data_IF_790942567807
#
_entry.id   IF_790942567807
#
_cell.length_a   1.000
_cell.length_b   1.000
_cell.length_c   1.000
_cell.angle_alpha   90.00
_cell.angle_beta   90.00
_cell.angle_gamma   90.00
#
_symmetry.space_group_name_H-M   'P 1'
#
loop_
_entity.id
_entity.type
_entity.pdbx_description
1 polymer ?
#
# COMPACT_ATOMS: atom_id res chain seq x y z
N UNK A 1 71.19 37.65 15.52
CA UNK A 1 70.84 37.93 14.26
C UNK A 1 69.52 36.78 13.84
N UNK A 2 68.63 36.41 14.12
CA UNK A 2 67.26 36.01 13.83
C UNK A 2 66.34 36.28 13.26
N UNK A 3 66.37 35.83 11.96
CA UNK A 3 65.87 35.58 10.75
C UNK A 3 64.22 34.77 10.61
N UNK A 4 63.30 34.95 11.67
CA UNK A 4 61.36 34.29 11.35
C UNK A 4 61.40 34.38 10.23
N UNK A 5 61.48 33.12 9.19
CA UNK A 5 60.85 32.67 7.83
C UNK A 5 58.83 33.04 8.56
N UNK A 6 57.72 33.84 8.25
CA UNK A 6 56.79 33.45 8.02
C UNK A 6 56.54 32.54 6.78
N UNK A 7 55.73 31.29 7.40
CA UNK A 7 54.89 30.75 6.37
C UNK A 7 53.67 31.11 6.41
N UNK A 8 52.92 31.50 4.81
CA UNK A 8 51.93 31.78 4.63
C UNK A 8 51.18 31.11 3.96
N UNK A 9 50.02 30.08 5.10
CA UNK A 9 49.11 29.29 4.43
C UNK A 9 48.12 29.60 3.78
N UNK A 10 48.23 29.20 2.13
CA UNK A 10 47.16 29.65 1.54
C UNK A 10 45.80 28.73 1.90
N UNK A 11 44.69 28.99 2.35
CA UNK A 11 43.27 28.37 2.30
C UNK A 11 42.84 28.55 1.19
N UNK A 12 42.72 27.00 0.22
CA UNK A 12 42.12 27.59 -0.95
C UNK A 12 40.54 26.42 -0.59
N UNK A 13 40.18 27.50 -0.28
CA UNK A 13 38.36 26.75 -0.53
C UNK A 13 37.73 26.79 -1.89
N UNK A 14 37.77 24.99 -2.14
CA UNK A 14 36.49 24.86 -2.99
C UNK A 14 35.44 25.08 -3.14
N UNK A 15 34.87 25.70 -3.72
CA UNK A 15 32.87 25.95 -3.70
C UNK A 15 32.50 24.79 -4.04
N UNK A 16 31.90 24.01 -2.95
CA UNK A 16 30.80 22.72 -2.93
C UNK A 16 29.43 23.28 -4.02
N UNK A 17 29.42 22.83 -5.16
CA UNK A 17 28.36 23.07 -5.76
C UNK A 17 27.29 22.00 -5.54
N UNK A 18 26.48 23.11 -4.35
CA UNK A 18 25.29 22.05 -4.23
C UNK A 18 24.25 22.25 -5.89
N UNK A 19 24.42 20.99 -6.21
CA UNK A 19 23.29 20.47 -7.42
C UNK A 19 22.13 20.80 -7.07
N UNK A 20 21.16 21.65 -6.90
CA UNK A 20 19.97 21.27 -7.12
C UNK A 20 19.18 20.58 -7.37
N UNK A 21 18.57 19.54 -7.11
CA UNK A 21 17.97 18.34 -8.16
C UNK A 21 16.47 19.32 -8.35
N UNK A 22 16.24 19.82 -9.69
CA UNK A 22 15.05 20.30 -10.07
C UNK A 22 14.09 19.51 -9.59
N UNK A 23 13.01 19.99 -8.93
CA UNK A 23 11.94 18.98 -8.54
C UNK A 23 11.07 18.40 -9.68
N UNK A 24 10.76 16.79 -9.61
CA UNK A 24 10.40 16.61 -10.41
C UNK A 24 8.58 16.62 -11.30
N UNK A 25 8.17 16.66 -12.08
CA UNK A 25 6.92 17.42 -12.17
C UNK A 25 5.76 16.28 -11.97
N UNK A 26 4.92 16.16 -10.77
CA UNK A 26 4.34 15.05 -10.75
C UNK A 26 3.19 14.98 -11.80
N UNK A 27 3.09 14.01 -11.71
CA UNK A 27 1.61 13.44 -12.60
C UNK A 27 0.55 12.82 -12.25
N UNK A 28 -0.28 12.90 -12.40
CA UNK A 28 -2.12 12.30 -11.15
C UNK A 28 -1.73 10.59 -11.89
N UNK A 29 -2.05 9.89 -10.89
CA UNK A 29 -2.31 8.41 -10.97
C UNK A 29 -2.95 8.49 -11.49
N UNK A 30 -3.09 7.62 -12.69
CA UNK A 30 -4.62 7.10 -13.09
C UNK A 30 -4.56 5.90 -12.93
N UNK A 31 -6.05 5.25 -12.24
CA UNK A 31 -6.29 3.88 -11.78
C UNK A 31 -7.41 3.82 -13.09
N UNK A 32 -7.56 2.81 -13.54
CA UNK A 32 -9.09 2.12 -14.12
C UNK A 32 -9.98 1.58 -12.98
N UNK A 33 -10.96 2.02 -12.69
CA UNK A 33 -11.34 1.38 -11.99
C UNK A 33 -12.82 0.44 -12.22
N UNK A 34 -13.22 -0.49 -11.99
CA UNK A 34 -14.23 -0.74 -11.89
C UNK A 34 -15.53 -0.38 -11.84
N UNK A 35 -16.78 -1.03 -12.65
CA UNK A 35 -17.91 0.00 -12.54
C UNK A 35 -18.61 -0.50 -10.94
N UNK A 36 -19.12 0.90 -10.21
CA UNK A 36 -19.67 0.41 -8.70
C UNK A 36 -20.67 -0.71 -8.73
N UNK A 37 -20.12 -1.52 -7.99
CA UNK A 37 -20.98 -2.97 -7.86
C UNK A 37 -22.33 -3.27 -6.85
N UNK A 38 -22.45 -2.42 -6.16
CA UNK A 38 -22.80 -1.53 -4.94
C UNK A 38 -23.12 0.03 -4.96
N UNK A 39 -24.54 0.63 -4.80
CA UNK A 39 -24.99 1.36 -4.29
C UNK A 39 -25.76 1.56 -3.53
N UNK A 40 -25.78 2.19 -2.52
CA UNK A 40 -26.36 2.37 -1.59
C UNK A 40 -26.20 3.25 -0.01
N UNK A 41 -26.53 3.78 0.94
CA UNK A 41 -26.46 4.04 1.98
C UNK A 41 -26.07 3.26 2.52
N UNK A 42 -25.12 3.43 3.60
CA UNK A 42 -24.37 2.25 4.83
C UNK A 42 -25.25 2.27 5.70
N UNK A 43 -25.38 1.11 6.20
CA UNK A 43 -26.61 0.30 7.43
C UNK A 43 -25.71 0.98 8.69
N UNK A 44 -26.19 1.28 10.00
CA UNK A 44 -25.76 1.79 10.99
C UNK A 44 -24.65 1.28 11.18
N UNK A 45 -23.44 2.08 11.27
CA UNK A 45 -22.25 1.94 12.06
C UNK A 45 -22.11 0.64 13.15
N UNK A 46 -21.65 0.13 13.08
CA UNK A 46 -20.53 -0.83 14.72
C UNK A 46 -20.42 -0.09 15.68
N UNK A 47 -21.08 0.08 16.74
CA UNK A 47 -20.59 0.89 18.08
C UNK A 47 -18.79 0.92 18.19
N UNK A 48 -18.83 2.26 18.41
CA UNK A 48 -17.46 2.64 18.45
C UNK A 48 -16.52 2.22 17.61
N UNK A 49 -16.67 2.31 16.05
CA UNK A 49 -16.17 2.36 15.09
C UNK A 49 -16.11 4.27 14.03
N UNK A 50 -14.66 4.08 14.62
CA UNK A 50 -14.12 5.42 13.99
C UNK A 50 -14.35 5.36 12.57
N UNK A 51 -15.11 5.80 11.03
CA UNK A 51 -14.96 5.34 9.99
C UNK A 51 -14.87 6.57 9.17
N UNK A 52 -13.80 6.38 8.33
CA UNK A 52 -13.82 7.64 7.15
C UNK A 52 -15.08 8.22 6.88
N UNK A 53 -15.66 9.48 6.27
CA UNK A 53 -16.34 9.69 6.10
C UNK A 53 -16.80 9.41 4.24
N UNK A 54 -17.90 8.99 4.07
CA UNK A 54 -18.32 8.34 2.44
C UNK A 54 -18.28 9.99 2.29
N UNK A 55 -18.05 10.26 0.57
CA UNK A 55 -17.99 11.37 -0.10
C UNK A 55 -19.00 10.53 -1.49
N UNK A 56 -19.64 11.66 -1.76
CA UNK A 56 -20.11 11.68 -3.44
C UNK A 56 -19.46 12.15 -4.34
N UNK A 57 -17.84 12.70 -4.11
CA UNK A 57 -17.31 12.66 -4.87
C UNK A 57 -16.33 11.81 -5.20
N UNK A 58 -15.51 11.58 -6.55
CA UNK A 58 -14.34 10.62 -6.60
C UNK A 58 -13.13 11.44 -5.72
N UNK A 59 -12.21 10.09 -5.17
CA UNK A 59 -11.04 10.23 -4.63
C UNK A 59 -10.09 11.72 -6.03
N UNK A 60 -10.11 12.37 -5.26
CA UNK A 60 -9.05 12.99 -5.81
C UNK A 60 -7.63 12.08 -6.53
N UNK A 61 -6.85 12.73 -7.48
CA UNK A 61 -5.72 11.52 -8.05
C UNK A 61 -4.67 12.13 -7.55
N UNK A 62 -3.78 10.68 -6.79
CA UNK A 62 -2.71 10.72 -6.29
C UNK A 62 -1.64 11.56 -7.47
N UNK A 63 -0.97 12.30 -6.77
CA UNK A 63 0.27 13.09 -7.51
C UNK A 63 1.05 11.67 -6.89
N UNK A 64 2.23 11.25 -8.31
CA UNK A 64 3.01 10.52 -8.45
C UNK A 64 4.23 11.40 -9.47
N UNK A 65 5.52 10.48 -9.13
CA UNK A 65 6.40 10.70 -10.14
C UNK A 65 5.98 10.47 -11.36
N UNK A 66 6.67 11.06 -12.45
CA UNK A 66 6.12 10.13 -14.11
C UNK A 66 6.84 8.64 -13.88
N UNK A 67 6.75 7.90 -14.66
CA UNK A 67 7.41 6.80 -14.81
C UNK A 67 7.15 5.63 -13.96
N UNK A 68 5.53 6.23 -13.29
CA UNK A 68 5.15 4.50 -12.34
C UNK A 68 4.47 3.96 -12.93
N UNK A 69 4.83 2.89 -12.70
CA UNK A 69 3.91 1.45 -12.99
C UNK A 69 3.61 0.27 -12.39
N UNK A 70 2.15 -0.10 -12.30
CA UNK A 70 2.15 -1.29 -11.42
C UNK A 70 2.78 -2.50 -11.14
N UNK A 71 3.43 -2.24 -10.22
CA UNK A 71 5.03 -3.65 -10.13
C UNK A 71 4.24 -4.74 -9.81
N UNK A 72 2.90 -4.88 -9.08
CA UNK A 72 2.22 -5.85 -9.02
C UNK A 72 1.53 -6.52 -10.13
N UNK A 73 1.79 -6.20 -10.74
CA UNK A 73 0.46 -6.94 -12.25
C UNK A 73 1.15 -8.23 -12.76
N UNK A 74 0.22 -9.54 -12.68
CA UNK A 74 0.63 -10.45 -12.70
C UNK A 74 1.35 -11.05 -11.88
N UNK A 75 2.17 -10.79 -10.73
CA UNK A 75 2.81 -10.81 -9.73
C UNK A 75 2.26 -12.88 -9.12
N UNK A 76 2.70 -13.77 -8.50
CA UNK A 76 1.79 -14.28 -7.52
C UNK A 76 2.28 -14.20 -6.27
N UNK A 77 1.33 -13.66 -5.32
CA UNK A 77 1.60 -13.01 -4.38
C UNK A 77 1.68 -14.56 -2.85
N UNK A 78 2.47 -14.37 -2.07
CA UNK A 78 1.79 -15.47 -1.05
C UNK A 78 1.25 -15.16 0.08
N UNK A 79 0.68 -16.05 0.79
CA UNK A 79 -0.03 -15.77 1.77
C UNK A 79 -0.04 -16.82 3.15
N UNK A 80 -0.29 -16.10 4.12
CA UNK A 80 -0.47 -16.67 5.38
C UNK A 80 -1.46 -18.02 5.48
N UNK A 81 -1.97 -17.82 4.51
CA UNK A 81 -3.35 -19.40 4.44
C UNK A 81 -2.83 -20.33 3.97
N UNK A 82 -2.52 -21.14 4.04
CA UNK A 82 -2.26 -22.48 3.89
C UNK A 82 -2.71 -23.05 2.73
N UNK A 83 -3.99 -23.12 2.90
CA UNK A 83 -4.89 -23.35 1.99
C UNK A 83 -5.57 -22.89 0.79
N UNK A 84 -5.41 -21.41 0.40
CA UNK A 84 -4.76 -20.33 -0.58
C UNK A 84 -4.10 -20.70 -1.72
N UNK A 85 -4.42 -21.38 -2.65
CA UNK A 85 -3.77 -21.99 -4.09
C UNK A 85 -3.39 -20.89 -4.79
N UNK A 86 -2.09 -21.45 -5.58
CA UNK A 86 -1.37 -20.36 -6.24
C UNK A 86 -2.50 -20.10 -7.74
N UNK A 87 -3.34 -20.50 -8.32
CA UNK A 87 -4.18 -20.41 -9.17
C UNK A 87 -5.42 -19.33 -8.29
N UNK A 88 -5.50 -19.33 -7.48
CA UNK A 88 -6.43 -18.27 -6.54
C UNK A 88 -5.84 -17.07 -6.07
N UNK A 89 -4.53 -17.35 -5.18
CA UNK A 89 -3.61 -15.91 -5.20
C UNK A 89 -3.10 -15.03 -6.59
N UNK A 90 -3.33 -15.99 -8.01
CA UNK A 90 -3.18 -15.14 -8.67
C UNK A 90 -3.65 -14.29 -9.33
N UNK A 91 -5.20 -14.55 -8.74
CA UNK A 91 -6.80 -13.43 -9.16
C UNK A 91 -6.19 -11.84 -8.37
N UNK A 92 -5.54 -12.13 -7.32
CA UNK A 92 -5.39 -10.59 -6.90
C UNK A 92 -4.43 -9.63 -7.42
N UNK A 93 -3.61 -10.40 -8.68
CA UNK A 93 -2.80 -9.25 -9.69
C UNK A 93 -3.03 -9.44 -11.10
N UNK A 94 -4.53 -10.15 -11.38
CA UNK A 94 -4.62 -10.46 -13.04
C UNK A 94 -5.47 -8.89 -13.59
N UNK A 95 -5.60 -8.22 -12.63
CA UNK A 95 -6.43 -6.93 -13.28
C UNK A 95 -7.81 -6.80 -13.14
N UNK A 96 -8.74 -7.69 -12.59
CA UNK A 96 -10.24 -8.11 -12.44
C UNK A 96 -10.15 -7.57 -10.93
N UNK A 97 -10.82 -6.23 -10.43
CA UNK A 97 -11.31 -5.71 -9.79
C UNK A 97 -12.55 -5.44 -9.28
N UNK A 98 -13.84 -6.39 -10.70
CA UNK A 98 -14.88 -6.72 -10.28
C UNK A 98 -15.04 -7.83 -9.15
N UNK A 99 -16.63 -6.95 -8.07
CA UNK A 99 -16.39 -7.84 -6.55
C UNK A 99 -17.64 -8.75 -7.01
N UNK A 100 -17.55 -9.78 -7.96
CA UNK A 100 -18.51 -10.93 -8.07
C UNK A 100 -17.49 -12.31 -7.87
N UNK A 101 -18.70 -13.04 -7.38
CA UNK A 101 -18.25 -14.30 -7.02
C UNK A 101 -16.64 -15.05 -7.78
N UNK A 102 -16.50 -15.38 -8.65
CA UNK A 102 -15.75 -15.19 -9.55
C UNK A 102 -14.63 -15.13 -9.38
N UNK A 103 -14.18 -13.56 -8.90
CA UNK A 103 -13.35 -12.48 -9.06
C UNK A 103 -12.72 -12.59 -7.47
N UNK A 104 -13.49 -12.80 -6.75
CA UNK A 104 -13.02 -12.83 -5.21
C UNK A 104 -12.09 -14.06 -4.46
N UNK A 105 -11.00 -13.75 -4.27
CA UNK A 105 -10.41 -14.66 -3.52
C UNK A 105 -10.55 -14.54 -1.63
N UNK A 106 -11.01 -16.09 -1.30
CA UNK A 106 -11.34 -15.72 -0.43
C UNK A 106 -9.87 -16.49 0.41
N UNK A 107 -9.58 -15.95 1.66
CA UNK A 107 -8.53 -16.33 2.91
C UNK A 107 -9.67 -17.18 4.11
N UNK A 108 -9.00 -17.75 5.06
CA UNK A 108 -9.13 -18.08 6.25
C UNK A 108 -9.82 -17.06 7.11
N UNK A 109 -11.20 -17.28 7.99
CA UNK A 109 -10.98 -16.69 8.75
C UNK A 109 -9.85 -16.18 10.02
N UNK A 110 -9.78 -14.96 11.08
CA UNK A 110 -8.66 -14.55 11.45
C UNK A 110 -7.74 -13.94 10.57
N UNK A 111 -6.97 -13.28 11.65
CA UNK A 111 -5.62 -12.15 10.64
C UNK A 111 -5.31 -13.31 9.87
N UNK A 112 -5.29 -13.10 8.55
CA UNK A 112 -4.17 -13.45 7.56
C UNK A 112 -3.96 -12.43 6.61
N UNK A 113 -2.33 -12.31 6.06
CA UNK A 113 -1.91 -11.54 4.96
C UNK A 113 -1.67 -12.57 3.74
N UNK A 114 -1.82 -11.30 2.44
CA UNK A 114 -1.09 -11.79 1.31
C UNK A 114 -0.05 -10.67 1.13
N UNK A 115 0.78 -11.54 0.77
CA UNK A 115 2.66 -11.08 0.52
C UNK A 115 3.53 -10.87 -0.85
N UNK A 116 3.98 -9.30 -1.20
CA UNK A 116 4.50 -9.65 -2.51
C UNK A 116 5.84 -9.36 -2.73
N UNK A 117 6.66 -10.22 -3.41
CA UNK A 117 8.32 -9.81 -3.49
C UNK A 117 7.98 -9.53 -5.22
N UNK A 118 8.22 -7.86 -5.13
CA UNK A 118 8.79 -7.40 -6.42
C UNK A 118 9.76 -7.77 -7.19
N UNK A 119 11.07 -8.98 -6.32
CA UNK A 119 11.31 -9.30 -6.72
C UNK A 119 13.38 -7.93 -6.52
N UNK A 120 13.29 -7.13 -6.48
CA UNK A 120 13.64 -6.33 -6.15
C UNK A 120 13.59 -5.05 -5.81
N UNK A 121 14.33 -4.55 -4.86
CA UNK A 121 13.57 -3.27 -4.32
C UNK A 121 13.17 -2.24 -5.70
N UNK A 122 12.26 -1.52 -5.12
CA UNK A 122 11.46 -0.12 -6.24
C UNK A 122 11.24 0.65 -4.92
N UNK A 123 10.86 2.20 -5.33
CA UNK A 123 10.35 3.51 -5.26
C UNK A 123 9.11 3.13 -5.30
N UNK A 124 8.56 3.13 -4.14
CA UNK A 124 6.62 3.03 -4.19
C UNK A 124 5.89 4.16 -3.65
N UNK A 125 5.09 4.60 -4.36
CA UNK A 125 4.62 5.49 -4.38
C UNK A 125 2.79 5.34 -3.74
N UNK A 126 2.37 4.42 -4.81
CA UNK A 126 1.43 4.02 -4.05
C UNK A 126 0.70 2.59 -3.57
N UNK A 127 0.35 2.00 -2.95
CA UNK A 127 -0.53 0.74 -3.24
C UNK A 127 -2.24 0.54 -2.68
N UNK A 128 -3.05 0.23 -3.61
CA UNK A 128 -4.14 0.41 -3.97
C UNK A 128 -4.55 -1.48 -3.20
N UNK A 129 -5.79 -1.32 -3.04
CA UNK A 129 -6.17 -2.84 -2.39
C UNK A 129 -7.66 -2.50 -2.75
N UNK A 130 -7.93 -3.65 -3.26
CA UNK A 130 -9.81 -3.70 -3.78
C UNK A 130 -9.73 -5.21 -2.86
N UNK A 131 -10.15 -4.81 -1.94
CA UNK A 131 -11.47 -6.00 -1.12
C UNK A 131 -12.70 -6.07 -1.89
N UNK A 132 -13.71 -7.36 -1.58
CA UNK A 132 -14.98 -7.67 -2.13
C UNK A 132 -15.84 -6.00 -1.96
N UNK A 133 -16.12 -5.36 -2.76
CA UNK A 133 -17.22 -3.86 -2.75
C UNK A 133 -18.62 -4.20 -3.63
N UNK A 134 -19.30 -5.87 -3.14
CA UNK A 134 -20.04 -6.13 -3.59
C UNK A 134 -21.45 -5.59 -2.94
N UNK A 135 -20.98 -5.41 -1.35
CA UNK A 135 -21.79 -4.71 -0.69
C UNK A 135 -21.15 -3.76 0.33
N UNK A 136 -21.80 -3.06 1.28
CA UNK A 136 -21.54 -1.96 1.97
C UNK A 136 -20.54 -3.13 3.40
N UNK A 137 -19.76 -2.82 2.94
CA UNK A 137 -18.53 -3.82 4.00
C UNK A 137 -17.47 -2.67 4.57
N UNK A 138 -16.86 -2.84 5.65
CA UNK A 138 -15.73 -2.08 6.21
C UNK A 138 -14.80 -3.33 6.65
N UNK A 139 -13.76 -3.16 6.06
CA UNK A 139 -12.70 -4.21 6.39
C UNK A 139 -11.90 -4.06 7.72
N UNK A 140 -11.98 -5.07 8.63
CA UNK A 140 -11.26 -4.93 9.66
C UNK A 140 -9.39 -5.57 9.94
N UNK A 141 -8.62 -4.50 10.81
CA UNK A 141 -7.39 -4.79 11.05
C UNK A 141 -6.73 -4.93 9.44
N UNK A 142 -6.86 -3.62 8.96
CA UNK A 142 -6.16 -4.08 7.41
C UNK A 142 -4.83 -2.79 7.87
N UNK A 143 -3.81 -3.97 7.55
CA UNK A 143 -2.33 -3.25 7.79
C UNK A 143 -1.28 -3.43 6.58
N UNK A 144 -0.69 -2.32 6.13
CA UNK A 144 -0.23 -2.18 4.84
C UNK A 144 1.72 -2.08 5.26
N UNK A 145 2.16 -3.00 4.64
CA UNK A 145 3.59 -2.62 5.14
C UNK A 145 4.01 -3.14 4.34
N UNK A 146 5.55 -2.47 4.42
CA UNK A 146 6.65 -2.82 3.14
C UNK A 146 8.02 -3.24 4.05
N UNK A 147 9.17 -3.84 3.62
CA UNK A 147 10.02 -4.47 3.91
C UNK A 147 11.52 -4.68 3.16
N UNK A 148 12.64 -4.93 3.82
CA UNK A 148 13.31 -5.35 2.42
C UNK A 148 13.53 -6.66 2.62
N UNK A 149 13.24 -7.32 3.72
CA UNK A 149 12.78 -8.98 3.44
C UNK A 149 12.07 -9.55 3.50
N UNK A 150 11.77 -11.31 3.00
CA UNK A 150 10.98 -11.56 3.02
C UNK A 150 9.95 -11.68 4.10
N UNK A 151 10.70 -11.86 5.40
CA UNK A 151 10.69 -12.20 6.78
C UNK A 151 10.02 -11.30 7.62
N UNK A 152 10.56 -10.02 7.25
CA UNK A 152 9.67 -8.82 7.48
C UNK A 152 10.34 -8.55 9.13
N UNK A 153 11.16 -8.23 8.82
CA UNK A 153 12.62 -8.45 10.30
C UNK A 153 13.35 -7.33 9.64
N UNK A 154 13.77 -6.77 8.65
CA UNK A 154 14.63 -5.75 7.93
C UNK A 154 14.02 -4.50 7.55
N UNK A 155 14.11 -3.06 7.95
CA UNK A 155 13.39 -1.90 7.62
C UNK A 155 12.16 -2.19 7.43
N UNK A 156 11.30 -2.77 8.22
CA UNK A 156 9.62 -2.95 8.16
C UNK A 156 8.95 -1.10 8.60
N UNK A 157 8.31 -1.28 7.28
CA UNK A 157 7.61 0.31 7.79
C UNK A 157 6.25 0.37 7.29
N UNK A 158 4.93 0.77 8.58
CA UNK A 158 3.85 0.64 8.54
C UNK A 158 3.17 1.64 7.63
N UNK A 159 2.28 1.60 6.56
CA UNK A 159 2.04 2.72 5.81
C UNK A 159 0.92 2.93 5.96
N UNK A 160 -0.17 2.20 6.47
CA UNK A 160 -1.36 2.33 6.73
C UNK A 160 -1.84 1.13 8.36
N UNK A 161 -2.64 1.23 9.13
CA UNK A 161 -2.55 0.53 9.88
C UNK A 161 -4.20 0.82 10.26
N UNK A 162 -5.51 -0.01 10.66
CA UNK A 162 -6.22 0.37 11.22
C UNK A 162 -6.75 -0.65 12.31
N UNK A 163 -5.69 -1.58 12.78
CA UNK A 163 -6.17 -2.62 13.40
C UNK A 163 -5.89 -1.77 15.02
N UNK A 164 -6.79 -1.13 15.63
CA UNK A 164 -7.01 -0.29 16.95
C UNK A 164 -6.40 -1.63 18.37
N UNK A 165 -6.99 -2.74 18.22
CA UNK A 165 -7.02 -3.95 18.66
C UNK A 165 -5.77 -4.56 18.53
N UNK A 166 -4.93 -4.07 17.61
CA UNK A 166 -3.93 -5.11 17.46
C UNK A 166 -3.86 -6.75 17.33
N UNK A 167 -5.10 -6.78 16.51
CA UNK A 167 -5.28 -8.30 16.25
C UNK A 167 -4.72 -9.16 15.23
N UNK A 168 -3.79 -8.17 14.33
CA UNK A 168 -2.81 -8.56 13.38
C UNK A 168 -1.86 -8.73 14.10
N UNK A 169 -1.37 -8.59 15.46
CA UNK A 169 -0.30 -8.60 15.98
C UNK A 169 0.87 -7.39 15.51
N UNK A 170 0.83 -6.88 14.64
CA UNK A 170 1.86 -5.72 14.02
C UNK A 170 1.56 -4.19 14.58
N UNK A 171 1.34 -4.64 15.65
CA UNK A 171 1.07 -2.80 16.62
C UNK A 171 -0.67 -1.90 16.65
N UNK A 172 -0.92 -1.37 17.66
CA UNK A 172 -2.12 -0.89 17.61
C UNK A 172 -1.81 0.40 16.09
N UNK A 173 -2.88 0.25 15.31
CA UNK A 173 -2.98 1.60 14.62
C UNK A 173 -3.93 2.47 15.04
N UNK A 174 -3.95 3.91 14.16
CA UNK A 174 -4.66 4.66 14.50
C UNK A 174 -5.35 5.17 13.54
N UNK A 175 -5.05 4.78 11.87
CA UNK A 175 -5.69 5.31 10.80
C UNK A 175 -7.40 4.64 11.08
N UNK A 176 -8.64 5.22 10.73
CA UNK A 176 -10.08 5.05 10.41
C UNK A 176 -10.06 3.88 9.83
N UNK A 177 -10.95 3.37 10.15
CA UNK A 177 -12.01 2.53 8.99
C UNK A 177 -12.30 3.22 7.87
N UNK A 178 -12.58 2.50 6.50
CA UNK A 178 -13.71 3.29 6.02
C UNK A 178 -14.50 1.95 5.25
N UNK A 179 -15.12 2.22 4.44
CA UNK A 179 -16.05 1.80 3.59
C UNK A 179 -15.25 1.54 2.61
N UNK A 180 -15.58 -0.18 2.05
CA UNK A 180 -14.89 -0.71 0.50
C UNK A 180 -16.02 -0.41 -0.29
N UNK A 181 -15.66 0.27 -0.98
CA UNK A 181 -15.64 1.16 -2.43
C UNK A 181 -15.15 0.39 -3.73
N UNK A 182 -15.88 0.42 -5.05
CA UNK A 182 -15.49 0.22 -6.51
C UNK A 182 -13.54 1.39 -6.87
N UNK A 183 -13.28 2.39 -5.55
CA UNK A 183 -12.39 3.07 -5.86
C UNK A 183 -11.16 2.45 -4.95
N UNK A 184 -11.13 1.34 -4.28
CA UNK A 184 -10.11 0.44 -3.39
C UNK A 184 -9.79 1.35 -2.41
N UNK A 185 -8.86 0.99 -1.34
CA UNK A 185 -8.25 1.76 -0.59
C UNK A 185 -6.73 1.84 -0.73
N UNK A 186 -6.46 3.35 -1.27
CA UNK A 186 -5.58 3.78 -1.86
C UNK A 186 -4.72 4.33 -0.46
N UNK A 187 -2.95 3.75 -0.52
CA UNK A 187 -2.15 4.20 0.80
C UNK A 187 -1.51 4.36 -0.18
N UNK A 188 -0.88 5.85 0.27
CA UNK A 188 0.21 6.39 -0.05
C UNK A 188 1.98 5.75 0.47
N UNK A 189 2.64 5.53 -0.60
CA UNK A 189 4.08 5.09 -0.09
C UNK A 189 4.41 6.17 -0.54
N UNK A 190 5.01 7.17 -0.98
CA UNK A 190 5.28 8.49 -0.57
C UNK A 190 6.91 8.43 -1.20
N UNK A 191 7.44 7.38 -1.73
CA UNK A 191 8.69 7.15 -2.39
C UNK A 191 9.43 6.43 -1.55
N UNK A 192 8.62 5.57 -0.52
CA UNK A 192 9.24 4.36 0.47
C UNK A 192 9.52 3.43 -0.58
N UNK A 193 11.42 2.55 -0.04
CA UNK A 193 11.84 1.90 -1.07
C UNK A 193 11.83 0.55 -0.27
N UNK A 194 11.42 -0.46 -0.90
CA UNK A 194 11.44 -1.47 -0.29
C UNK A 194 10.81 -2.51 -1.24
N UNK A 195 11.60 -4.00 -1.43
CA UNK A 195 11.36 -5.39 -2.01
C UNK A 195 9.79 -6.23 -1.93
N UNK A 196 9.63 -6.02 -0.48
CA UNK A 196 8.71 -6.48 0.10
C UNK A 196 7.34 -5.89 0.33
N UNK A 197 6.14 -6.33 -0.01
CA UNK A 197 4.74 -5.69 0.60
C UNK A 197 3.88 -6.46 1.14
N UNK A 198 3.42 -6.39 2.64
CA UNK A 198 2.44 -7.08 3.24
C UNK A 198 0.99 -6.57 3.51
N UNK A 199 0.00 -7.05 3.29
CA UNK A 199 -1.19 -6.36 3.22
C UNK A 199 -1.90 -7.58 4.17
N UNK A 200 -2.57 -7.13 5.34
CA UNK A 200 -2.76 -7.78 6.11
C UNK A 200 -4.39 -7.80 6.44
N UNK A 201 -5.67 -8.25 6.96
CA UNK A 201 -6.88 -7.88 7.14
C UNK A 201 -7.45 -9.40 7.91
N UNK A 202 -8.52 -9.29 8.35
CA UNK A 202 -9.16 -9.97 9.74
C UNK A 202 -10.90 -9.63 9.14
N UNK A 203 -11.40 -9.96 8.20
CA UNK A 203 -12.62 -9.99 7.68
C UNK A 203 -13.10 -8.61 7.81
N UNK A 204 -14.52 -8.61 7.66
CA UNK A 204 -15.25 -6.80 7.74
C UNK A 204 -16.19 -7.30 8.59
N UNK A 205 -17.04 -6.10 8.20
CA UNK A 205 -18.80 -6.47 8.67
C UNK A 205 -19.45 -7.44 8.40
N UNK A 206 -19.34 -7.59 7.27
CA UNK A 206 -20.73 -8.75 6.60
C UNK A 206 -19.98 -10.24 7.12
N UNK A 207 -18.58 -10.74 6.60
CA UNK A 207 -18.11 -11.92 6.64
C UNK A 207 -16.57 -12.00 7.73
N UNK A 208 -16.81 -13.20 8.38
CA UNK A 208 -15.38 -13.45 8.77
C UNK A 208 -14.05 -14.04 7.74
N UNK A 209 -14.47 -13.88 6.85
CA UNK A 209 -12.99 -14.58 5.69
C UNK A 209 -12.75 -12.75 5.08
N UNK A 210 -11.27 -13.30 4.97
CA UNK A 210 -10.91 -12.42 4.38
C UNK A 210 -10.92 -12.20 2.43
N UNK A 211 -11.25 -11.25 1.86
CA UNK A 211 -11.87 -11.40 0.74
C UNK A 211 -11.13 -10.08 0.18
N UNK A 212 -10.43 -10.40 -1.18
CA UNK A 212 -9.63 -9.91 -2.10
C UNK A 212 -9.93 -9.89 -3.51
N UNK A 213 -10.22 -9.12 -3.91
CA UNK A 213 -10.17 -8.43 -5.42
C UNK A 213 -9.07 -8.64 -6.42
N UNK A 214 -8.73 -7.47 -5.63
CA UNK A 214 -7.22 -6.84 -6.78
C UNK A 214 -6.24 -5.43 -5.42
N UNK A 215 -5.13 -6.17 -6.10
CA UNK A 215 -3.94 -5.47 -5.46
C UNK A 215 -3.32 -4.98 -6.57
N UNK A 216 -2.73 -3.65 -6.32
CA UNK A 216 -2.02 -2.87 -7.46
C UNK A 216 -0.93 -1.94 -6.62
N UNK A 217 0.67 -2.17 -6.81
CA UNK A 217 1.58 -1.57 -6.35
C UNK A 217 2.23 -0.32 -7.16
N UNK A 218 1.87 0.78 -6.89
CA UNK A 218 2.58 1.79 -8.04
C UNK A 218 3.91 1.88 -7.94
N UNK A 219 4.76 1.88 -8.21
CA UNK A 219 6.32 2.82 -8.43
C UNK A 219 7.18 2.12 -9.46
N UNK A 220 8.57 3.06 -9.21
CA UNK A 220 9.46 2.58 -10.53
C UNK A 220 10.41 1.84 -9.75
N UNK A 221 11.46 1.43 -10.82
CA UNK A 221 12.60 0.44 -10.60
C UNK A 221 13.69 2.02 -9.92
N UNK A 222 14.18 1.42 -8.94
CA UNK A 222 15.79 2.25 -7.77
C UNK A 222 16.44 2.00 -9.37
N UNK A 223 16.85 3.17 -9.53
CA UNK A 223 18.32 3.26 -10.64
C UNK A 223 19.50 2.94 -9.73
#
# INVERSE_FOLDING_TARGET
MNTFNKLTLVAVFAPLALTARAAEELVPLELKLPPPAFKGTPKELPEGMVVEPLSDKPRPALMVPPGCVNLAAGLLPSSSDTNATAKKLGRITDGNKDAYEESIVLLRKGPQYVQFDLGKAAELHAIVVWHAHDATKIYRAVVAQVADDAEFTKNVRTLFNNDTENVAGQGAGTDRQYFETHEGKLVPAKGEKAQFVRLFSRGNTESALNEYTEVEIWGRPVK
#
